data_IF_387568812204
#
_entry.id   IF_387568812204
#
_cell.length_a   1.000
_cell.length_b   1.000
_cell.length_c   1.000
_cell.angle_alpha   90.00
_cell.angle_beta   90.00
_cell.angle_gamma   90.00
#
_symmetry.space_group_name_H-M   'P 1'
#
loop_
_entity.id
_entity.type
_entity.pdbx_description
1 polymer ?
#
# COMPACT_ATOMS: atom_id res chain seq x y z
N UNK A 1 15.63 -21.10 -1.21
CA UNK A 1 14.28 -20.60 -0.21
C UNK A 1 13.59 -20.90 -0.69
N UNK A 2 12.07 -21.10 -0.57
CA UNK A 2 11.14 -21.68 -1.64
C UNK A 2 10.80 -20.36 -2.76
N UNK A 3 10.14 -20.49 -3.25
CA UNK A 3 9.91 -19.14 -4.25
C UNK A 3 8.85 -18.17 -3.96
N UNK A 4 7.67 -18.83 -3.27
CA UNK A 4 6.60 -18.37 -2.92
C UNK A 4 6.88 -17.69 -2.23
N UNK A 5 8.11 -18.09 -1.03
CA UNK A 5 8.57 -17.40 0.58
C UNK A 5 9.64 -16.27 0.02
N UNK A 6 9.60 -16.33 -0.85
CA UNK A 6 10.71 -15.25 -1.32
C UNK A 6 9.95 -13.88 -2.04
N UNK A 7 8.71 -14.67 -2.34
CA UNK A 7 7.76 -13.46 -2.77
C UNK A 7 7.26 -12.60 -1.60
N UNK A 8 6.60 -13.47 -1.01
CA UNK A 8 6.51 -12.74 0.13
C UNK A 8 7.05 -11.82 0.74
N UNK A 9 8.46 -12.18 1.44
CA UNK A 9 9.35 -10.95 1.54
C UNK A 9 9.91 -9.40 0.38
N UNK A 10 9.63 -9.83 -0.89
CA UNK A 10 9.25 -8.98 -1.55
C UNK A 10 7.77 -8.17 -1.24
N UNK A 11 7.15 -8.82 -0.79
CA UNK A 11 5.86 -7.83 -0.67
C UNK A 11 5.95 -7.39 0.28
N UNK A 12 6.37 -7.52 1.66
CA UNK A 12 6.41 -6.70 2.35
C UNK A 12 7.73 -5.29 2.73
N UNK A 13 8.72 -5.80 1.99
CA UNK A 13 9.32 -4.60 1.55
C UNK A 13 8.99 -3.46 0.54
N UNK A 14 7.99 -3.96 -0.48
CA UNK A 14 7.27 -3.43 -1.11
C UNK A 14 6.67 -2.23 -0.41
N UNK A 15 5.87 -3.24 0.74
CA UNK A 15 4.75 -2.17 1.60
C UNK A 15 5.61 -1.01 2.51
N UNK A 16 6.77 -1.90 3.15
CA UNK A 16 7.93 -0.68 4.05
C UNK A 16 7.86 0.26 2.73
N UNK A 17 8.56 0.57 1.59
CA UNK A 17 8.30 1.45 0.62
C UNK A 17 7.18 2.29 0.47
N UNK A 18 5.74 2.43 0.61
CA UNK A 18 4.93 2.54 0.74
C UNK A 18 4.10 3.10 2.22
N UNK A 19 4.94 2.58 2.94
CA UNK A 19 4.71 3.24 4.54
C UNK A 19 5.80 4.39 4.34
N UNK A 20 6.77 4.23 3.88
CA UNK A 20 7.74 5.34 4.02
C UNK A 20 7.60 6.66 2.86
N UNK A 21 7.06 6.12 1.58
CA UNK A 21 6.27 7.38 0.74
C UNK A 21 4.90 8.08 2.08
N UNK A 22 4.35 7.62 1.91
CA UNK A 22 3.22 8.28 2.90
C UNK A 22 3.94 8.99 3.99
N UNK A 23 4.98 8.62 4.49
CA UNK A 23 5.87 8.99 5.41
C UNK A 23 6.29 11.10 4.80
N UNK A 24 6.64 10.46 3.30
CA UNK A 24 7.08 12.30 2.51
C UNK A 24 5.95 12.54 2.31
N UNK A 25 4.49 12.53 2.51
CA UNK A 25 3.42 13.15 2.15
C UNK A 25 3.97 15.11 2.43
N UNK A 26 3.90 14.88 4.11
CA UNK A 26 3.92 15.83 4.32
C UNK A 26 5.18 17.18 3.78
N UNK A 27 5.89 16.66 3.07
CA UNK A 27 7.39 17.42 2.00
C UNK A 27 6.59 17.13 0.67
N UNK A 28 6.40 16.13 0.56
CA UNK A 28 5.88 16.04 -1.10
C UNK A 28 4.71 16.84 -1.40
N UNK A 29 3.73 17.23 -1.16
CA UNK A 29 2.92 18.11 -1.29
C UNK A 29 2.83 18.91 0.16
N UNK A 30 3.76 19.77 0.50
CA UNK A 30 4.04 21.03 1.71
C UNK A 30 2.66 21.14 2.16
N UNK A 31 2.34 19.65 2.72
CA UNK A 31 1.10 19.71 3.73
C UNK A 31 0.80 20.48 4.96
N UNK A 32 2.07 21.03 5.24
CA UNK A 32 2.55 22.20 6.55
C UNK A 32 1.46 23.46 6.16
N UNK A 33 1.59 23.44 4.58
CA UNK A 33 0.71 24.76 4.16
C UNK A 33 -0.19 24.57 3.83
N UNK A 34 -0.27 23.28 2.82
CA UNK A 34 -1.39 22.92 2.01
C UNK A 34 -2.66 22.70 2.57
N UNK A 35 -2.09 21.98 4.08
CA UNK A 35 -3.86 21.75 4.61
C UNK A 35 -4.22 22.71 5.79
N UNK A 36 -3.27 23.77 5.76
CA UNK A 36 -3.73 25.01 6.34
C UNK A 36 -5.54 25.32 5.96
N UNK A 37 -5.61 25.90 4.69
CA UNK A 37 -6.71 25.89 3.73
C UNK A 37 -7.97 24.85 3.60
N UNK A 38 -7.83 24.12 4.97
CA UNK A 38 -8.89 23.40 4.86
C UNK A 38 -9.41 23.47 6.62
N UNK A 39 -10.62 23.12 6.74
CA UNK A 39 -11.34 23.04 8.23
C UNK A 39 -10.61 22.30 9.09
N UNK A 40 -10.62 22.48 10.50
CA UNK A 40 -10.01 21.98 11.07
C UNK A 40 -10.31 20.55 11.63
N UNK A 41 -11.78 20.21 11.07
CA UNK A 41 -12.25 18.57 10.78
C UNK A 41 -11.55 17.76 9.72
N UNK A 42 -11.44 18.80 8.85
CA UNK A 42 -10.91 17.98 7.46
C UNK A 42 -9.44 17.54 7.57
N UNK A 43 -8.87 18.98 8.01
CA UNK A 43 -7.20 18.43 8.33
C UNK A 43 -6.80 17.63 9.19
N UNK A 44 -7.77 17.59 10.01
CA UNK A 44 -7.28 16.25 11.25
C UNK A 44 -7.40 15.08 10.69
N UNK A 45 -8.91 14.88 10.05
CA UNK A 45 -9.38 12.99 9.39
C UNK A 45 -8.29 13.08 8.50
N UNK A 46 -7.65 14.17 7.50
CA UNK A 46 -6.88 13.34 6.50
C UNK A 46 -5.09 13.33 7.24
N UNK A 47 -5.39 13.83 8.05
CA UNK A 47 -3.97 13.26 9.19
C UNK A 47 -3.77 12.01 9.75
N UNK A 48 -4.94 11.43 10.41
CA UNK A 48 -5.32 10.15 10.92
C UNK A 48 -5.33 9.37 9.59
N UNK A 49 -6.14 9.48 8.47
CA UNK A 49 -5.81 8.55 7.49
C UNK A 49 -4.73 8.77 6.98
N UNK A 50 -3.69 9.16 7.01
CA UNK A 50 -2.69 9.20 6.48
C UNK A 50 -1.86 8.25 7.75
N UNK A 51 -1.91 8.69 8.48
CA UNK A 51 -1.09 8.13 9.89
C UNK A 51 -1.37 6.24 9.77
N UNK A 52 -2.65 5.85 9.60
CA UNK A 52 -3.66 5.12 9.33
C UNK A 52 -2.88 4.13 9.08
N UNK A 53 -3.22 4.77 7.49
CA UNK A 53 -2.22 4.06 6.36
C UNK A 53 -0.97 3.71 6.75
N UNK A 54 -0.12 4.38 6.84
CA UNK A 54 1.31 4.25 7.16
C UNK A 54 1.35 2.88 8.35
N UNK A 55 0.55 2.95 9.29
CA UNK A 55 0.18 1.70 9.95
C UNK A 55 0.12 0.45 9.62
N UNK A 56 -1.09 0.74 8.48
CA UNK A 56 -1.71 -0.24 7.91
C UNK A 56 0.15 -1.12 6.96
N UNK A 57 0.58 -0.40 6.10
CA UNK A 57 1.54 -0.70 5.29
C UNK A 57 2.21 -1.28 6.09
N UNK A 58 3.14 -0.55 7.68
CA UNK A 58 3.76 -1.41 8.29
C UNK A 58 3.38 -2.73 9.02
N UNK A 59 2.43 -2.67 9.15
CA UNK A 59 1.84 -4.01 9.96
C UNK A 59 1.63 -5.09 9.02
N UNK A 60 1.49 -5.05 7.24
CA UNK A 60 1.31 -5.50 6.00
C UNK A 60 2.66 -6.17 6.17
N UNK A 61 4.06 -4.89 6.34
CA UNK A 61 4.93 -5.42 6.11
C UNK A 61 5.68 -6.20 6.93
N UNK A 62 5.77 -5.94 8.35
CA UNK A 62 5.36 -6.96 9.44
C UNK A 62 5.05 -8.62 9.00
N UNK A 63 3.74 -8.36 9.26
CA UNK A 63 3.21 -9.70 8.83
C UNK A 63 4.06 -10.43 7.59
N UNK A 64 4.62 -10.11 5.98
CA UNK A 64 5.21 -10.14 5.75
C UNK A 64 6.68 -10.76 5.81
N UNK A 65 7.45 -10.27 7.14
CA UNK A 65 8.58 -10.52 7.32
C UNK A 65 8.50 -11.61 8.05
N UNK A 66 7.48 -11.64 9.06
CA UNK A 66 6.78 -12.48 10.55
C UNK A 66 6.61 -14.08 9.99
N UNK A 67 5.88 -14.05 9.21
CA UNK A 67 4.76 -15.17 8.94
C UNK A 67 5.25 -15.75 7.36
N UNK A 68 5.91 -15.46 6.93
CA UNK A 68 6.20 -16.05 5.09
C UNK A 68 5.22 -17.20 5.08
N UNK A 69 5.53 -18.20 5.88
CA UNK A 69 4.72 -19.52 5.60
C UNK A 69 3.21 -20.00 5.84
N UNK A 70 3.72 -18.78 6.88
CA UNK A 70 2.21 -19.12 7.31
C UNK A 70 1.34 -18.60 6.43
N UNK A 71 1.71 -17.14 5.48
CA UNK A 71 0.76 -17.13 4.58
C UNK A 71 0.82 -17.28 3.37
N UNK A 72 1.67 -18.46 2.80
CA UNK A 72 1.20 -19.17 1.79
C UNK A 72 0.61 -20.36 2.29
N UNK A 73 1.01 -21.02 3.63
CA UNK A 73 0.34 -22.28 3.44
C UNK A 73 -1.18 -22.54 4.22
N UNK A 74 -1.20 -21.33 4.67
CA UNK A 74 -3.13 -21.46 5.60
C UNK A 74 -3.82 -21.08 4.73
N UNK A 75 -5.13 -21.02 5.05
CA UNK A 75 -6.22 -20.59 4.40
C UNK A 75 -6.34 -18.82 4.79
N UNK A 76 -6.02 -18.77 6.39
CA UNK A 76 -6.23 -16.93 6.73
C UNK A 76 -4.58 -16.22 6.16
N UNK A 77 -4.07 -16.81 5.88
CA UNK A 77 -2.82 -16.41 5.13
C UNK A 77 -3.29 -15.86 3.73
N UNK A 78 -3.48 -16.83 2.61
CA UNK A 78 -3.70 -16.89 1.48
C UNK A 78 -5.47 -15.25 1.67
N UNK A 79 -6.13 -15.57 2.59
CA UNK A 79 -7.23 -14.76 2.65
C UNK A 79 -6.38 -13.49 2.66
N UNK A 80 -5.65 -13.22 3.50
CA UNK A 80 -4.84 -11.82 3.73
C UNK A 80 -4.32 -11.18 2.67
N UNK A 81 -3.43 -12.50 1.58
CA UNK A 81 -3.30 -11.83 0.73
C UNK A 81 -3.87 -11.44 -0.35
N UNK A 82 -4.96 -11.86 -0.78
CA UNK A 82 -6.22 -11.51 -1.58
C UNK A 82 -6.48 -10.34 -0.66
N UNK A 83 -6.71 -9.89 0.39
CA UNK A 83 -7.09 -8.95 0.43
C UNK A 83 -6.14 -7.96 0.81
N UNK A 84 -4.67 -7.83 0.75
CA UNK A 84 -4.47 -7.22 0.31
C UNK A 84 -3.84 -6.54 -1.45
N UNK A 85 -4.16 -7.87 -1.77
CA UNK A 85 -4.70 -7.86 -3.67
C UNK A 85 -5.72 -6.81 -3.91
N UNK A 86 -7.21 -7.18 -3.45
CA UNK A 86 -7.94 -6.21 -3.40
C UNK A 86 -7.96 -5.13 -2.99
N UNK A 87 -7.11 -4.50 -2.16
CA UNK A 87 -6.92 -3.50 -1.59
C UNK A 87 -6.12 -2.27 -3.04
N UNK A 88 -4.61 -3.11 -3.57
CA UNK A 88 -4.21 -1.99 -4.32
C UNK A 88 -5.05 -2.11 -5.98
N UNK A 89 -6.05 -3.26 -6.25
CA UNK A 89 -7.22 -2.77 -7.47
C UNK A 89 -7.65 -2.17 -6.69
N UNK A 90 -8.51 -1.64 -6.15
CA UNK A 90 -9.50 -0.55 -5.43
C UNK A 90 -8.32 0.84 -5.35
N UNK A 91 -7.43 0.61 -4.65
CA UNK A 91 -6.32 2.02 -5.09
C UNK A 91 -6.66 2.59 -6.45
N UNK A 92 -6.25 1.38 -7.54
CA UNK A 92 -5.75 1.37 -8.94
C UNK A 92 -7.32 2.20 -9.39
N UNK A 93 -8.33 1.54 -9.33
CA UNK A 93 -9.65 1.92 -9.45
C UNK A 93 -9.95 3.46 -9.02
N UNK A 94 -10.12 4.11 -7.75
CA UNK A 94 -9.55 4.97 -6.84
C UNK A 94 -8.79 6.16 -7.81
N UNK A 95 -7.57 5.72 -8.21
CA UNK A 95 -7.06 6.61 -9.31
C UNK A 95 -7.17 7.57 -10.39
N UNK A 96 -8.10 6.25 -11.15
CA UNK A 96 -9.07 6.71 -12.19
C UNK A 96 -10.06 7.52 -11.45
N UNK A 97 -10.78 7.29 -10.70
CA UNK A 97 -12.24 8.21 -10.31
C UNK A 97 -11.70 9.37 -9.62
N UNK A 98 -10.85 9.51 -8.96
CA UNK A 98 -11.05 10.55 -8.01
C UNK A 98 -9.50 11.62 -8.35
N UNK A 99 -8.17 10.91 -8.82
CA UNK A 99 -7.08 11.39 -9.65
C UNK A 99 -7.01 11.36 -10.72
N UNK A 100 -7.79 12.59 -11.53
CA UNK A 100 -7.91 12.14 -13.01
C UNK A 100 -6.86 13.48 -13.56
N UNK A 101 -5.83 13.13 -13.12
CA UNK A 101 -4.94 14.16 -13.56
C UNK A 101 -3.54 13.38 -14.33
N UNK A 102 -3.48 14.00 -16.20
CA UNK A 102 -2.05 13.40 -16.77
C UNK A 102 -0.94 13.90 -16.17
N UNK A 103 -0.43 13.21 -15.32
CA UNK A 103 0.55 14.02 -14.72
C UNK A 103 1.77 12.46 -14.74
N UNK A 104 3.11 13.04 -15.17
CA UNK A 104 3.79 11.08 -15.12
C UNK A 104 4.06 10.58 -13.99
N UNK A 105 3.78 11.57 -12.52
CA UNK A 105 4.28 10.90 -11.55
C UNK A 105 2.28 9.68 -11.13
N UNK A 106 1.49 10.35 -11.55
CA UNK A 106 0.49 9.75 -11.57
C UNK A 106 0.40 8.24 -12.31
N UNK A 107 1.18 8.13 -12.93
CA UNK A 107 1.05 6.69 -13.85
C UNK A 107 2.18 6.36 -13.69
N UNK A 108 3.19 6.16 -13.44
CA UNK A 108 4.27 5.71 -12.13
C UNK A 108 4.08 4.96 -11.24
N UNK A 109 2.76 6.19 -10.15
CA UNK A 109 2.32 5.24 -8.85
C UNK A 109 0.66 4.31 -9.38
N UNK A 110 0.31 4.47 -10.60
CA UNK A 110 -0.75 3.33 -11.24
C UNK A 110 -0.04 2.58 -10.89
N UNK A 111 0.97 2.31 -11.96
CA UNK A 111 2.34 1.14 -12.32
C UNK A 111 2.31 0.38 -11.34
N UNK A 112 2.86 1.50 -9.96
CA UNK A 112 3.14 0.85 -9.02
C UNK A 112 2.18 0.17 -8.10
N UNK A 113 0.95 0.77 -8.09
CA UNK A 113 -0.42 -0.22 -7.50
C UNK A 113 -0.96 -1.31 -8.35
N UNK A 114 -1.23 -1.51 -9.53
CA UNK A 114 -0.77 -2.86 -10.22
C UNK A 114 0.48 -3.93 -10.63
N UNK A 115 1.47 -3.70 -9.96
CA UNK A 115 2.99 -4.33 -9.31
C UNK A 115 2.29 -4.81 -7.93
N UNK A 116 1.86 -4.07 -7.15
CA UNK A 116 1.32 -4.68 -5.69
C UNK A 116 -0.29 -5.47 -5.83
N UNK A 117 -0.49 -5.53 -6.76
CA UNK A 117 -1.94 -6.15 -7.13
C UNK A 117 -1.43 -7.75 -7.51
N UNK A 118 -0.21 -7.98 -8.46
CA UNK A 118 0.89 -8.79 -9.14
C UNK A 118 1.57 -9.57 -8.08
N UNK A 119 2.05 -8.45 -7.10
CA UNK A 119 2.90 -9.16 -5.99
C UNK A 119 1.88 -10.01 -4.75
N UNK A 120 1.08 -9.40 -4.55
CA UNK A 120 0.38 -10.28 -3.37
C UNK A 120 -0.65 -11.16 -3.79
N UNK A 121 -0.72 -11.84 -5.11
CA UNK A 121 -1.39 -12.37 -5.92
C UNK A 121 -0.65 -13.58 -6.08
N UNK A 122 0.58 -13.53 -6.96
CA UNK A 122 1.09 -14.50 -7.73
C UNK A 122 2.33 -15.75 -6.24
N UNK A 123 1.96 -15.16 -4.91
CA UNK A 123 2.36 -16.24 -3.84
C UNK A 123 1.59 -17.31 -3.69
N UNK A 124 0.48 -17.14 -4.25
CA UNK A 124 -1.26 -17.88 -4.30
C UNK A 124 -0.87 -19.42 -5.02
N UNK A 125 -0.16 -19.43 -5.91
CA UNK A 125 -0.01 -20.24 -6.99
C UNK A 125 1.18 -20.89 -7.10
N UNK A 126 2.17 -20.27 -6.55
CA UNK A 126 3.56 -20.85 -6.41
C UNK A 126 3.85 -21.98 -5.12
#
# INVERSE_FOLDING_TARGET
>A
MDAGVALVYVCGIYSVGFAVFHIYFWKLFRWKKELQNLSPANRGILQIANLRLIYIFLFVASTCFLFPVELIETKLGNFFLVGNALFWLGRTIEQFIFLKINHKMVHVLTALFILGIALFTLPLFI
#
